data_IF_996743647312
#
_entry.id   IF_996743647312
#
_cell.length_a   1.000
_cell.length_b   1.000
_cell.length_c   1.000
_cell.angle_alpha   90.00
_cell.angle_beta   90.00
_cell.angle_gamma   90.00
#
_symmetry.space_group_name_H-M   'P 1'
#
loop_
_entity.id
_entity.type
_entity.pdbx_description
1 polymer ?
#
# COMPACT_ATOMS: atom_id res chain seq x y z
N UNK A 1 7.58 119.25 -9.40
CA UNK A 1 8.12 117.03 -8.85
C UNK A 1 8.89 117.51 -9.77
N UNK A 2 10.19 116.93 -9.30
CA UNK A 2 11.52 116.70 -10.46
C UNK A 2 11.05 115.49 -10.48
N UNK A 3 10.99 114.67 -11.45
CA UNK A 3 11.03 113.89 -11.73
C UNK A 3 12.91 113.36 -11.74
N UNK A 4 13.41 112.71 -10.23
CA UNK A 4 15.01 111.95 -10.58
C UNK A 4 15.08 111.17 -11.57
N UNK A 5 15.60 111.61 -12.45
CA UNK A 5 16.00 110.85 -13.87
C UNK A 5 17.11 110.13 -13.20
N UNK A 6 17.12 108.51 -12.62
CA UNK A 6 17.81 107.72 -12.41
C UNK A 6 19.06 107.58 -13.06
N UNK A 7 20.35 107.46 -13.07
CA UNK A 7 21.67 108.03 -14.22
C UNK A 7 21.12 106.45 -14.90
N UNK A 8 22.12 106.31 -16.17
CA UNK A 8 21.95 105.01 -16.73
C UNK A 8 23.03 104.45 -16.09
N UNK A 9 23.97 104.29 -15.45
CA UNK A 9 24.70 103.60 -14.55
C UNK A 9 24.18 102.99 -13.70
N UNK A 10 23.52 103.91 -12.70
CA UNK A 10 23.07 103.21 -11.53
C UNK A 10 21.71 102.23 -11.92
N UNK A 11 21.14 102.44 -13.37
CA UNK A 11 20.43 101.22 -13.74
C UNK A 11 20.87 100.09 -14.29
N UNK A 12 22.11 100.01 -15.02
CA UNK A 12 22.89 98.92 -15.45
C UNK A 12 22.98 98.34 -13.87
N UNK A 13 23.86 98.95 -13.02
CA UNK A 13 24.57 98.14 -11.90
C UNK A 13 23.07 97.97 -11.07
N UNK A 14 21.92 98.25 -11.33
CA UNK A 14 20.70 97.35 -10.54
C UNK A 14 20.05 96.36 -11.46
N UNK A 15 20.82 96.12 -12.71
CA UNK A 15 20.27 94.94 -13.88
C UNK A 15 21.17 93.88 -13.15
N UNK A 16 22.62 94.69 -12.77
CA UNK A 16 23.78 93.23 -12.67
C UNK A 16 23.62 92.93 -11.41
N UNK A 17 22.65 93.85 -10.50
CA UNK A 17 22.95 92.91 -8.74
C UNK A 17 21.42 92.33 -8.92
N UNK A 18 20.51 92.60 -9.77
CA UNK A 18 19.20 92.03 -9.40
C UNK A 18 19.73 90.12 -10.59
N UNK A 19 20.46 90.70 -11.60
CA UNK A 19 21.15 89.46 -12.23
C UNK A 19 21.85 88.28 -11.03
N UNK A 20 22.28 89.11 -10.54
CA UNK A 20 23.47 87.68 -9.69
C UNK A 20 22.56 87.69 -8.68
N UNK A 21 21.26 87.99 -8.06
CA UNK A 21 20.65 87.62 -6.72
C UNK A 21 19.79 86.66 -7.65
N UNK A 22 19.32 86.82 -9.19
CA UNK A 22 18.70 85.58 -9.77
C UNK A 22 19.34 84.16 -9.94
N UNK A 23 20.78 84.46 -10.05
CA UNK A 23 21.69 83.40 -10.34
C UNK A 23 21.76 82.63 -8.93
N UNK A 24 22.10 83.46 -8.47
CA UNK A 24 21.92 82.83 -6.58
C UNK A 24 20.54 82.28 -6.08
N UNK A 25 19.79 82.49 -5.99
CA UNK A 25 18.29 82.41 -5.74
C UNK A 25 18.51 81.04 -6.55
N UNK A 26 18.92 80.34 -7.88
CA UNK A 26 18.38 79.69 -8.62
C UNK A 26 19.59 78.36 -8.04
N UNK A 27 20.86 78.74 -8.01
CA UNK A 27 21.66 77.64 -6.90
C UNK A 27 21.18 77.35 -5.59
N UNK A 28 20.44 78.34 -4.73
CA UNK A 28 20.01 77.58 -3.52
C UNK A 28 18.39 77.16 -3.69
N UNK A 29 17.64 77.60 -5.02
CA UNK A 29 16.55 76.32 -4.79
C UNK A 29 17.11 74.92 -5.56
N UNK A 30 18.36 74.87 -6.16
CA UNK A 30 18.46 73.59 -6.61
C UNK A 30 19.41 72.87 -5.51
N UNK A 31 19.86 73.77 -4.69
CA UNK A 31 20.70 72.78 -3.11
C UNK A 31 19.72 72.34 -2.02
N UNK A 32 18.28 73.46 -2.09
CA UNK A 32 17.17 72.92 -1.69
C UNK A 32 16.48 71.61 -1.75
N UNK A 33 16.72 71.58 -3.14
CA UNK A 33 15.43 70.40 -3.67
C UNK A 33 16.54 69.58 -3.37
N UNK A 34 17.92 69.12 -3.81
CA UNK A 34 18.71 68.25 -3.63
C UNK A 34 18.67 67.67 -2.44
N UNK A 35 19.06 68.73 -1.13
CA UNK A 35 18.40 68.29 -0.04
C UNK A 35 17.30 68.09 0.89
N UNK A 36 16.09 68.08 -0.31
CA UNK A 36 14.71 67.65 -0.06
C UNK A 36 14.91 65.95 -0.72
N UNK A 37 15.65 65.89 -1.35
CA UNK A 37 15.88 64.58 -2.17
C UNK A 37 16.70 63.59 -1.17
N UNK A 38 17.62 64.04 -0.59
CA UNK A 38 18.60 63.56 0.23
C UNK A 38 17.79 63.22 1.17
N UNK A 39 16.74 63.80 2.00
CA UNK A 39 16.05 63.82 3.00
C UNK A 39 15.04 62.72 3.13
N UNK A 40 14.05 62.94 1.73
CA UNK A 40 13.04 61.30 1.29
C UNK A 40 14.07 60.22 1.17
N UNK A 41 15.15 59.81 0.63
CA UNK A 41 16.64 59.26 0.59
C UNK A 41 16.40 58.39 1.89
N UNK A 42 16.64 59.47 3.06
CA UNK A 42 17.33 58.90 4.01
C UNK A 42 15.92 58.53 4.96
N UNK A 43 15.03 58.99 4.79
CA UNK A 43 13.73 58.17 5.09
C UNK A 43 13.11 56.87 4.61
N UNK A 44 12.93 56.84 3.59
CA UNK A 44 12.78 55.21 3.08
C UNK A 44 14.27 54.19 3.75
N UNK A 45 15.06 54.73 3.38
CA UNK A 45 15.60 53.84 4.35
C UNK A 45 15.90 53.31 5.76
N UNK A 46 15.43 54.43 6.64
CA UNK A 46 14.95 54.41 8.32
C UNK A 46 13.53 53.40 7.92
N UNK A 47 12.82 53.21 6.78
CA UNK A 47 11.43 52.63 7.12
C UNK A 47 11.98 51.33 6.65
N UNK A 48 12.86 50.96 6.46
CA UNK A 48 13.58 49.81 6.12
C UNK A 48 14.58 49.21 7.04
N UNK A 49 15.11 49.69 7.68
CA UNK A 49 16.06 49.29 8.68
C UNK A 49 15.00 48.63 9.47
N UNK A 50 14.13 48.81 9.44
CA UNK A 50 13.45 48.34 11.03
C UNK A 50 13.14 46.79 10.65
N UNK A 51 13.05 45.98 9.10
CA UNK A 51 13.02 44.81 8.26
C UNK A 51 14.32 44.34 8.73
N UNK A 52 15.65 45.36 8.16
CA UNK A 52 17.07 44.48 8.44
C UNK A 52 17.37 43.97 10.04
N UNK A 53 16.92 44.71 10.36
CA UNK A 53 17.59 44.17 12.34
C UNK A 53 17.25 43.07 12.87
N UNK A 54 15.46 42.30 11.94
CA UNK A 54 14.84 41.13 12.27
C UNK A 54 15.78 39.88 11.57
N UNK A 55 16.71 39.68 10.43
CA UNK A 55 17.01 38.41 9.94
C UNK A 55 18.46 38.17 11.14
N UNK A 56 19.25 38.65 11.22
CA UNK A 56 20.08 38.61 11.85
C UNK A 56 19.98 38.29 13.37
N UNK A 57 18.81 38.47 14.25
CA UNK A 57 18.27 38.30 15.07
C UNK A 57 17.55 36.61 15.01
N UNK A 58 16.74 36.81 13.67
CA UNK A 58 16.15 35.41 13.93
C UNK A 58 17.51 34.21 13.55
N UNK A 59 18.41 34.49 12.76
CA UNK A 59 19.31 33.79 12.77
C UNK A 59 20.34 33.36 14.07
N UNK A 60 20.44 34.46 15.03
CA UNK A 60 21.05 34.34 16.27
C UNK A 60 20.00 32.95 17.09
N UNK A 61 18.72 33.57 17.13
CA UNK A 61 17.85 33.17 17.78
C UNK A 61 17.73 31.34 17.48
N UNK A 62 17.43 31.22 16.01
CA UNK A 62 18.15 29.81 16.00
C UNK A 62 19.27 28.92 15.61
N UNK A 63 20.04 29.52 15.72
CA UNK A 63 21.62 29.02 16.13
C UNK A 63 21.41 28.76 17.55
N UNK A 64 21.23 29.91 18.37
CA UNK A 64 20.74 29.56 20.00
C UNK A 64 20.00 27.77 20.13
N UNK A 65 19.07 28.27 19.64
CA UNK A 65 18.15 26.81 20.11
C UNK A 65 18.53 25.25 19.82
N UNK A 66 18.95 25.23 18.27
CA UNK A 66 19.93 24.48 17.59
C UNK A 66 21.06 24.03 18.75
N UNK A 67 22.13 25.06 19.33
CA UNK A 67 22.99 25.14 20.30
C UNK A 67 22.62 24.17 21.08
N UNK A 68 21.23 24.84 21.86
CA UNK A 68 20.67 24.08 23.29
C UNK A 68 20.28 22.57 22.76
N UNK A 69 19.87 22.27 21.75
CA UNK A 69 19.29 20.86 21.22
C UNK A 69 20.95 19.68 21.13
N UNK A 70 21.50 20.77 20.64
CA UNK A 70 22.81 19.99 20.50
C UNK A 70 23.91 19.72 21.90
N UNK A 71 23.48 20.43 22.96
CA UNK A 71 24.19 20.27 24.38
C UNK A 71 23.52 19.73 25.24
N UNK A 72 22.21 19.54 25.01
CA UNK A 72 20.89 18.27 25.18
C UNK A 72 21.61 16.69 24.88
N UNK A 73 21.67 17.19 23.68
CA UNK A 73 22.29 15.95 23.29
C UNK A 73 24.06 15.62 23.11
N UNK A 74 25.03 16.10 23.79
CA UNK A 74 25.88 15.57 24.09
C UNK A 74 25.87 15.18 25.78
N UNK A 75 24.94 15.86 26.19
CA UNK A 75 24.35 15.26 27.78
C UNK A 75 24.56 14.09 27.71
N UNK A 76 23.07 13.81 26.73
CA UNK A 76 22.38 12.07 26.82
C UNK A 76 23.75 11.58 26.21
N UNK A 77 24.31 11.35 25.55
CA UNK A 77 25.40 11.02 25.00
C UNK A 77 26.71 10.40 26.01
N UNK A 78 26.45 11.59 26.23
CA UNK A 78 27.79 11.36 27.98
C UNK A 78 27.31 10.52 28.88
N UNK A 79 26.06 10.39 29.00
CA UNK A 79 25.34 9.71 30.04
C UNK A 79 25.28 7.88 29.69
N UNK A 80 24.88 8.38 27.99
CA UNK A 80 25.38 6.28 27.53
C UNK A 80 26.39 6.10 27.53
N UNK A 81 27.36 6.88 27.65
CA UNK A 81 28.76 6.09 27.37
C UNK A 81 29.40 5.59 29.05
N UNK A 82 28.85 6.86 29.67
CA UNK A 82 29.30 6.67 31.63
C UNK A 82 28.02 5.08 31.98
N UNK A 83 27.43 5.19 31.31
CA UNK A 83 26.59 4.01 31.75
C UNK A 83 27.01 2.54 31.29
N UNK A 84 27.19 2.91 29.49
CA UNK A 84 27.92 1.29 29.13
C UNK A 84 29.43 1.11 30.06
N UNK A 85 30.33 2.26 30.62
CA UNK A 85 31.00 1.95 30.97
C UNK A 85 31.28 1.43 32.77
N UNK A 86 29.94 1.67 33.08
CA UNK A 86 29.83 1.22 34.44
C UNK A 86 29.24 -0.32 34.41
N UNK A 87 28.47 -0.55 33.31
CA UNK A 87 27.78 -2.08 32.84
C UNK A 87 28.92 -2.67 32.53
N UNK A 88 30.35 -2.37 31.89
CA UNK A 88 31.33 -2.92 31.81
C UNK A 88 32.22 -3.57 33.34
N UNK A 89 32.42 -2.29 34.00
CA UNK A 89 32.94 -2.62 34.85
C UNK A 89 32.06 -3.54 35.82
N UNK A 90 30.75 -3.59 35.95
CA UNK A 90 29.80 -4.53 36.69
C UNK A 90 30.25 -5.68 35.80
N UNK A 91 30.84 -6.10 35.13
CA UNK A 91 30.45 -7.33 33.90
C UNK A 91 32.32 -7.91 34.18
N UNK A 92 33.12 -7.07 34.88
CA UNK A 92 34.47 -7.04 35.02
C UNK A 92 35.06 -7.03 33.54
N UNK A 93 34.59 -6.42 32.67
CA UNK A 93 35.28 -6.18 31.45
C UNK A 93 35.83 -4.45 31.62
N UNK A 94 36.66 -4.22 30.31
CA UNK A 94 37.95 -3.24 30.26
C UNK A 94 36.91 -2.79 28.78
N UNK A 95 37.66 -1.27 28.70
CA UNK A 95 36.86 -0.98 27.26
C UNK A 95 37.81 -1.19 26.45
N UNK A 96 38.90 -1.81 26.12
CA UNK A 96 39.85 -2.35 25.64
C UNK A 96 39.66 -3.48 24.92
N UNK A 97 38.58 -4.55 25.77
CA UNK A 97 38.17 -5.89 25.23
C UNK A 97 36.87 -5.39 24.26
N UNK A 98 36.01 -4.39 24.67
CA UNK A 98 34.67 -3.80 23.39
C UNK A 98 36.00 -3.49 22.20
N UNK A 99 36.93 -3.03 21.76
CA UNK A 99 37.65 -2.44 21.14
C UNK A 99 37.76 -3.69 19.88
N UNK A 100 37.12 -4.76 20.27
CA UNK A 100 37.66 -5.76 19.01
C UNK A 100 36.17 -5.71 18.68
N UNK A 101 35.61 -5.11 17.77
CA UNK A 101 34.16 -4.82 17.31
C UNK A 101 33.20 -6.79 16.94
N UNK A 102 34.31 -7.46 17.07
CA UNK A 102 33.52 -8.71 17.37
C UNK A 102 33.01 -8.97 18.67
N UNK A 103 33.56 -8.08 19.59
CA UNK A 103 33.18 -8.24 21.11
C UNK A 103 31.75 -7.35 21.19
N UNK A 104 31.55 -6.59 20.34
CA UNK A 104 30.05 -5.95 20.45
C UNK A 104 28.92 -6.40 19.52
N UNK A 105 29.61 -7.92 18.98
CA UNK A 105 28.77 -8.80 18.25
C UNK A 105 28.14 -9.43 19.86
N UNK A 106 26.66 -8.86 19.99
CA UNK A 106 25.82 -9.84 20.93
C UNK A 106 25.69 -11.50 20.22
N UNK A 107 26.42 -11.31 19.23
CA UNK A 107 26.46 -13.12 19.17
C UNK A 107 27.94 -13.95 19.52
N UNK A 108 27.85 -14.19 20.69
CA UNK A 108 28.52 -14.68 21.55
C UNK A 108 28.88 -16.18 20.30
N UNK A 109 29.91 -16.96 19.64
CA UNK A 109 29.94 -18.15 19.04
C UNK A 109 28.95 -19.38 19.00
N UNK A 110 28.67 -18.98 20.48
CA UNK A 110 28.16 -20.63 21.39
C UNK A 110 26.56 -20.22 21.42
N UNK A 111 26.15 -18.77 21.05
CA UNK A 111 24.88 -18.20 21.26
C UNK A 111 24.48 -18.55 19.58
N UNK A 112 25.27 -18.30 18.47
CA UNK A 112 24.96 -18.63 17.46
C UNK A 112 24.75 -20.14 17.18
N UNK A 113 25.57 -20.86 17.53
CA UNK A 113 25.11 -22.39 17.44
C UNK A 113 24.56 -22.85 18.24
N UNK A 114 23.59 -22.11 19.54
CA UNK A 114 22.68 -22.47 19.83
C UNK A 114 21.54 -21.99 19.00
N UNK A 115 21.45 -20.98 18.67
CA UNK A 115 20.48 -20.70 17.64
C UNK A 115 20.17 -21.01 16.33
N UNK A 116 21.43 -21.54 15.89
CA UNK A 116 21.23 -22.32 14.69
C UNK A 116 20.66 -24.11 15.03
N UNK A 117 20.71 -24.88 16.50
CA UNK A 117 20.46 -25.65 16.39
C UNK A 117 19.17 -25.20 16.98
N UNK A 118 17.82 -24.33 17.53
CA UNK A 118 17.15 -24.08 17.28
C UNK A 118 16.18 -24.00 16.21
N UNK A 119 16.71 -23.17 15.68
CA UNK A 119 16.51 -23.40 14.07
C UNK A 119 16.49 -24.38 13.16
N UNK A 120 17.77 -25.02 13.43
CA UNK A 120 17.34 -26.51 12.41
C UNK A 120 15.99 -27.49 13.02
N UNK A 121 15.97 -27.31 14.63
CA UNK A 121 14.78 -28.15 15.12
C UNK A 121 13.46 -27.13 14.92
N UNK A 122 13.34 -26.44 14.95
CA UNK A 122 12.28 -25.56 14.09
C UNK A 122 12.01 -25.99 12.63
N UNK A 123 12.59 -26.09 11.76
CA UNK A 123 12.56 -25.95 10.65
C UNK A 123 12.40 -27.50 10.34
N UNK A 124 12.78 -28.30 11.35
CA UNK A 124 12.02 -29.76 10.93
C UNK A 124 10.82 -30.02 12.05
N UNK A 125 10.06 -29.41 12.74
CA UNK A 125 9.04 -29.51 13.33
C UNK A 125 7.90 -28.87 12.13
N UNK A 126 8.31 -27.68 11.82
CA UNK A 126 7.31 -27.24 10.67
C UNK A 126 7.21 -28.19 9.20
N UNK A 127 8.58 -28.60 8.94
CA UNK A 127 8.30 -29.80 7.78
C UNK A 127 7.23 -30.97 8.17
N UNK A 128 7.66 -31.05 9.33
CA UNK A 128 6.31 -32.63 10.23
C UNK A 128 5.10 -31.99 9.98
N UNK A 129 4.92 -30.53 10.55
CA UNK A 129 3.53 -30.05 10.58
C UNK A 129 3.23 -30.19 9.08
N UNK A 130 3.98 -29.67 8.40
CA UNK A 130 3.74 -29.40 6.73
C UNK A 130 3.15 -31.11 6.23
N UNK A 131 3.86 -32.18 6.64
CA UNK A 131 3.54 -33.17 5.92
C UNK A 131 2.30 -33.96 6.60
N UNK A 132 2.14 -33.36 7.85
CA UNK A 132 1.26 -33.93 8.72
C UNK A 132 -0.07 -33.23 8.16
N UNK A 133 -0.27 -32.17 8.15
CA UNK A 133 -1.43 -31.05 6.89
C UNK A 133 -1.66 -32.27 5.69
N UNK A 134 -0.40 -32.61 5.05
CA UNK A 134 -0.75 -33.21 3.47
C UNK A 134 -1.66 -34.50 3.93
N UNK A 135 -1.14 -35.35 4.97
CA UNK A 135 -1.69 -36.56 5.33
C UNK A 135 -2.78 -36.35 5.45
N UNK A 136 -3.38 -35.26 6.41
CA UNK A 136 -5.06 -34.91 6.92
C UNK A 136 -5.65 -34.64 5.75
N UNK A 137 -5.19 -33.85 5.14
CA UNK A 137 -6.03 -33.14 3.86
C UNK A 137 -6.00 -34.58 2.74
N UNK A 138 -5.05 -35.56 2.02
CA UNK A 138 -5.64 -36.57 1.64
C UNK A 138 -6.50 -37.55 2.31
N UNK A 139 -6.14 -37.88 3.88
CA UNK A 139 -7.31 -38.44 4.19
C UNK A 139 -9.03 -38.40 4.52
N UNK A 140 -8.89 -36.80 4.75
CA UNK A 140 -9.92 -35.88 4.72
C UNK A 140 -10.62 -35.77 2.74
N UNK A 141 -9.85 -35.50 1.81
CA UNK A 141 -10.33 -36.12 0.49
C UNK A 141 -11.19 -37.10 0.03
N UNK A 142 -10.23 -38.15 0.71
CA UNK A 142 -10.44 -39.49 0.80
C UNK A 142 -12.17 -40.00 1.39
N UNK A 143 -12.31 -39.53 2.36
CA UNK A 143 -13.49 -39.96 3.29
C UNK A 143 -14.16 -38.44 2.62
N UNK A 144 -14.15 -38.10 2.32
CA UNK A 144 -15.23 -36.84 1.57
C UNK A 144 -15.90 -36.88 0.44
N UNK A 145 -14.74 -38.00 -0.27
CA UNK A 145 -15.13 -38.94 -1.69
C UNK A 145 -16.21 -40.24 -1.41
N UNK A 146 -15.84 -40.81 -0.23
CA UNK A 146 -16.65 -41.82 0.36
C UNK A 146 -18.00 -41.60 0.11
N UNK A 147 -17.84 -40.25 1.42
CA UNK A 147 -19.29 -39.55 1.65
C UNK A 147 -20.10 -39.61 0.68
N UNK A 148 -19.49 -39.21 -0.64
CA UNK A 148 -20.22 -38.37 -1.66
C UNK A 148 -20.91 -39.71 -2.41
N UNK A 149 -19.84 -40.69 -2.56
CA UNK A 149 -20.41 -42.22 -2.81
C UNK A 149 -21.75 -42.50 -2.42
N UNK A 150 -21.52 -42.43 -1.16
CA UNK A 150 -22.43 -43.29 -0.18
C UNK A 150 -23.58 -42.30 -0.02
N UNK A 151 -23.77 -40.70 -0.35
CA UNK A 151 -25.02 -39.87 -0.71
C UNK A 151 -25.57 -40.07 -1.93
N UNK A 152 -24.46 -40.59 -3.07
CA UNK A 152 -25.32 -40.80 -4.48
C UNK A 152 -26.33 -42.21 -4.42
N UNK A 153 -25.47 -43.56 -3.81
CA UNK A 153 -26.17 -44.71 -3.46
C UNK A 153 -27.52 -44.42 -2.81
N UNK A 154 -27.95 -43.48 -1.63
CA UNK A 154 -28.29 -43.35 -0.81
C UNK A 154 -29.74 -42.60 -2.29
N UNK A 155 -29.37 -41.47 -2.41
CA UNK A 155 -30.42 -41.03 -3.32
C UNK A 155 -30.37 -42.01 -4.63
N UNK A 156 -30.29 -42.35 -5.19
CA UNK A 156 -30.48 -43.51 -6.16
C UNK A 156 -31.62 -44.81 -5.64
N UNK A 157 -31.24 -44.93 -4.62
CA UNK A 157 -31.87 -45.90 -3.92
C UNK A 157 -33.04 -45.50 -3.46
N UNK A 158 -33.62 -44.37 -2.81
CA UNK A 158 -34.82 -43.16 -2.10
C UNK A 158 -35.33 -43.26 -3.92
N UNK A 159 -34.85 -43.00 -4.74
CA UNK A 159 -35.40 -42.94 -6.75
C UNK A 159 -36.00 -43.71 -6.56
N UNK A 160 -35.43 -45.03 -6.78
CA UNK A 160 -35.51 -46.12 -7.04
C UNK A 160 -36.83 -47.10 -6.22
N UNK A 161 -36.74 -46.69 -4.87
CA UNK A 161 -38.15 -46.98 -3.98
C UNK A 161 -38.50 -46.17 -4.28
N UNK A 162 -38.99 -44.63 -4.26
CA UNK A 162 -40.15 -43.79 -5.17
C UNK A 162 -40.67 -43.99 -6.40
N UNK A 163 -40.11 -44.59 -7.09
CA UNK A 163 -40.70 -45.21 -8.51
C UNK A 163 -41.50 -46.59 -8.30
N UNK A 164 -40.75 -47.61 -7.43
CA UNK A 164 -41.28 -48.70 -7.09
C UNK A 164 -42.85 -48.44 -6.39
N UNK A 165 -43.07 -47.28 -5.50
CA UNK A 165 -43.95 -46.75 -5.01
C UNK A 165 -45.01 -46.62 -4.99
N UNK A 166 -44.66 -45.29 -6.50
CA UNK A 166 -45.32 -45.32 -7.22
C UNK A 166 -45.81 -45.80 -8.56
N UNK A 167 -44.87 -47.30 -8.83
CA UNK A 167 -45.78 -47.90 -9.64
C UNK A 167 -46.65 -49.51 -9.01
N UNK A 168 -46.72 -48.77 -7.90
CA UNK A 168 -47.71 -49.89 -7.20
C UNK A 168 -48.61 -49.21 -6.56
N UNK A 169 -48.55 -47.92 -6.35
CA UNK A 169 -50.26 -46.82 -6.13
C UNK A 169 -50.59 -46.95 -7.60
N UNK A 170 -49.83 -47.01 -8.83
CA UNK A 170 -49.91 -47.43 -10.62
C UNK A 170 -51.02 -48.65 -10.39
N UNK A 171 -50.09 -49.53 -10.12
CA UNK A 171 -50.83 -51.16 -10.25
C UNK A 171 -51.78 -51.25 -9.19
N UNK A 172 -52.11 -50.82 -8.29
CA UNK A 172 -52.89 -50.57 -7.32
C UNK A 172 -54.61 -50.29 -7.84
N UNK A 173 -54.17 -48.87 -8.88
CA UNK A 173 -55.07 -48.14 -9.67
C UNK A 173 -55.43 -48.72 -10.66
N UNK A 174 -54.60 -50.04 -11.02
CA UNK A 174 -55.08 -50.70 -12.29
C UNK A 174 -55.56 -52.08 -11.84
N UNK A 175 -55.57 -52.63 -10.91
CA UNK A 175 -56.24 -53.42 -10.36
C UNK A 175 -57.84 -53.19 -10.12
N UNK A 176 -58.21 -52.18 -9.46
CA UNK A 176 -59.69 -51.54 -9.87
C UNK A 176 -59.99 -51.84 -11.49
N UNK A 177 -59.66 -51.55 -12.44
CA UNK A 177 -60.10 -51.86 -13.49
C UNK A 177 -59.99 -52.73 -14.72
N UNK A 178 -59.19 -54.10 -14.33
CA UNK A 178 -59.53 -55.23 -15.10
C UNK A 178 -60.58 -56.43 -14.61
N UNK A 179 -61.01 -55.91 -14.11
CA UNK A 179 -62.45 -56.86 -14.19
C UNK A 179 -63.03 -57.50 -15.25
N UNK A 180 -62.22 -58.06 -16.57
CA UNK A 180 -63.22 -59.00 -17.19
C UNK A 180 -61.83 -59.86 -17.79
N UNK A 181 -62.73 -61.29 -17.52
CA UNK A 181 -61.73 -62.38 -17.76
C UNK A 181 -62.05 -62.62 -18.74
N UNK A 182 -61.35 -62.96 -20.32
CA UNK A 182 -61.35 -63.96 -21.51
C UNK A 182 -60.63 -63.39 -22.57
N UNK A 183 -59.07 -63.72 -22.41
CA UNK A 183 -58.63 -64.13 -23.59
C UNK A 183 -56.83 -64.87 -22.94
N UNK A 184 -56.79 -66.40 -23.39
CA UNK A 184 -55.67 -66.72 -23.21
C UNK A 184 -54.92 -66.99 -24.95
N UNK A 185 -53.56 -66.73 -24.80
CA UNK A 185 -52.52 -66.83 -25.85
C UNK A 185 -51.06 -67.15 -25.10
N UNK A 186 -51.05 -68.02 -25.21
CA UNK A 186 -49.29 -68.36 -24.83
C UNK A 186 -48.45 -68.51 -26.14
N UNK A 187 -47.41 -66.93 -25.61
CA UNK A 187 -46.30 -67.60 -26.70
C UNK A 187 -45.15 -67.16 -26.04
N UNK A 188 -43.99 -67.89 -25.56
CA UNK A 188 -42.67 -67.68 -25.26
C UNK A 188 -42.16 -67.64 -26.83
N UNK A 189 -40.83 -66.87 -27.13
CA UNK A 189 -40.05 -66.49 -27.62
C UNK A 189 -39.47 -65.00 -27.56
N UNK A 190 -38.12 -64.86 -27.23
CA UNK A 190 -37.06 -65.52 -27.32
C UNK A 190 -36.02 -64.04 -27.61
N UNK A 191 -34.89 -64.27 -26.67
CA UNK A 191 -33.72 -63.34 -26.61
C UNK A 191 -33.63 -62.08 -27.52
N UNK A 192 -33.81 -61.04 -27.09
CA UNK A 192 -33.33 -59.66 -27.60
C UNK A 192 -32.66 -58.72 -26.54
N UNK A 193 -31.67 -58.57 -26.17
CA UNK A 193 -30.82 -57.46 -25.27
C UNK A 193 -31.25 -56.28 -25.31
N UNK A 194 -31.51 -55.17 -24.48
CA UNK A 194 -32.42 -54.54 -24.47
C UNK A 194 -31.31 -53.30 -25.30
N UNK A 195 -30.24 -53.27 -25.46
CA UNK A 195 -29.75 -52.47 -26.26
C UNK A 195 -29.44 -52.06 -27.66
N UNK A 196 -30.28 -53.13 -28.05
CA UNK A 196 -30.48 -52.80 -29.80
C UNK A 196 -31.70 -52.21 -30.24
N UNK A 197 -31.67 -50.96 -30.36
CA UNK A 197 -33.10 -50.53 -31.26
C UNK A 197 -33.29 -51.05 -32.35
N UNK A 198 -33.88 -51.78 -32.53
CA UNK A 198 -34.37 -51.73 -34.14
C UNK A 198 -35.67 -50.78 -34.72
N UNK A 199 -35.21 -49.60 -35.63
CA UNK A 199 -35.89 -48.44 -35.90
C UNK A 199 -36.58 -49.16 -37.63
N UNK A 200 -36.24 -50.41 -37.91
CA UNK A 200 -36.69 -50.61 -39.62
C UNK A 200 -36.66 -52.29 -39.59
N UNK A 201 -36.85 -53.41 -39.47
CA UNK A 201 -36.62 -54.73 -39.38
C UNK A 201 -36.14 -55.21 -40.55
N UNK A 202 -36.15 -54.47 -41.89
CA UNK A 202 -35.41 -54.78 -43.02
C UNK A 202 -34.06 -54.61 -42.73
N UNK A 203 -33.21 -53.41 -41.93
CA UNK A 203 -31.92 -53.54 -41.60
C UNK A 203 -31.83 -54.07 -40.20
N UNK A 204 -30.51 -54.97 -40.51
CA UNK A 204 -30.49 -55.42 -39.09
C UNK A 204 -29.78 -54.54 -37.78
N UNK A 205 -29.97 -55.34 -36.38
CA UNK A 205 -29.22 -54.31 -35.60
C UNK A 205 -28.19 -53.46 -36.13
N UNK A 206 -28.51 -52.07 -35.58
CA UNK A 206 -27.19 -51.25 -35.54
C UNK A 206 -26.53 -51.44 -34.71
N UNK A 207 -25.28 -51.24 -35.17
CA UNK A 207 -23.98 -51.27 -34.30
C UNK A 207 -23.73 -49.52 -33.81
N UNK A 208 -23.46 -49.79 -32.94
CA UNK A 208 -23.10 -47.82 -32.48
C UNK A 208 -21.52 -47.82 -32.55
N UNK A 209 -21.31 -47.22 -33.10
CA UNK A 209 -19.86 -46.39 -34.10
C UNK A 209 -19.78 -45.77 -32.61
N UNK A 210 -18.91 -45.71 -31.68
CA UNK A 210 -18.07 -44.68 -30.67
C UNK A 210 -17.68 -43.45 -31.31
N UNK A 211 -18.67 -42.71 -31.87
CA UNK A 211 -18.19 -41.56 -32.00
C UNK A 211 -17.84 -40.55 -30.95
N UNK A 212 -16.72 -40.75 -30.31
CA UNK A 212 -16.26 -39.61 -29.05
C UNK A 212 -15.54 -38.55 -30.10
N UNK A 213 -16.34 -37.49 -29.72
CA UNK A 213 -15.52 -35.83 -30.08
C UNK A 213 -16.03 -35.22 -29.21
N UNK A 214 -14.99 -35.20 -28.45
CA UNK A 214 -15.07 -34.33 -27.36
C UNK A 214 -14.99 -32.99 -27.56
N UNK A 215 -15.97 -31.94 -27.14
CA UNK A 215 -16.11 -30.50 -27.80
C UNK A 215 -14.92 -29.41 -27.90
N UNK A 216 -14.38 -28.46 -28.58
CA UNK A 216 -13.46 -28.00 -27.97
C UNK A 216 -13.63 -27.14 -27.21
N UNK A 217 -12.51 -26.13 -26.45
CA UNK A 217 -12.65 -25.57 -25.46
C UNK A 217 -12.81 -24.10 -25.60
N UNK A 218 -12.97 -23.98 -25.06
CA UNK A 218 -13.44 -22.07 -24.87
C UNK A 218 -11.82 -21.26 -24.65
N UNK A 219 -11.37 -20.60 -25.22
CA UNK A 219 -10.37 -19.87 -25.02
C UNK A 219 -11.28 -18.83 -24.15
N UNK A 220 -10.18 -18.39 -22.30
CA UNK A 220 -10.89 -17.18 -21.96
C UNK A 220 -9.72 -16.59 -21.83
N UNK A 221 -10.08 -15.03 -22.30
CA UNK A 221 -10.14 -13.62 -22.47
C UNK A 221 -10.19 -13.01 -21.46
#
# INVERSE_FOLDING_TARGET
MAVEVMDDFELEKLRAEIQQEKQMKEMLEQSAAELRATVEELEKRYDTIDNEGNEWKTRYETQTEINEQLERQILMLQNKVQEAKANLKDAGKTPRDLKNFDDLSDANPHMIRMLEKEKNVLMNQMRDMEWRLDQESKAYHKANDERKTYSLEINSTKGSINDFSTRTKLSSSRDALDTIPGSRTPRSMGNIPEDQRILDPKHGPIKKAAAVKSLPSLETT
#
